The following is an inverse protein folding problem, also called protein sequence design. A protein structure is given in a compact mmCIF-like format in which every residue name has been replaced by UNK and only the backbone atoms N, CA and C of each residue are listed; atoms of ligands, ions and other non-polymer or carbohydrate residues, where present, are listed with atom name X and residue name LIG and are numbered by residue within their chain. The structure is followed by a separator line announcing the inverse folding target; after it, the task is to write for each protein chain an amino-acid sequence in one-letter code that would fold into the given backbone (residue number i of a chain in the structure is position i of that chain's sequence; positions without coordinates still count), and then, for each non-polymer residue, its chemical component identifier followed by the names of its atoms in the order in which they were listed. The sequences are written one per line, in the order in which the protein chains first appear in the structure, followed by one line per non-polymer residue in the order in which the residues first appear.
data_IF_284204726407
#
_entry.id   IF_284204726407
#
_cell.length_a   1.000
_cell.length_b   1.000
_cell.length_c   1.000
_cell.angle_alpha   90.00
_cell.angle_beta   90.00
_cell.angle_gamma   90.00
#
_symmetry.space_group_name_H-M   'P 1'
#
loop_
_entity.id
_entity.type
_entity.pdbx_description
1 polymer ?
#
# COMPACT_ATOMS: atom_id res chain seq x y z
N UNK A 1 -9.31 13.09 2.33
CA UNK A 1 -8.69 13.05 1.21
C UNK A 1 -8.88 11.82 0.69
N UNK A 2 -8.96 10.27 1.20
CA UNK A 2 -9.32 9.10 0.43
C UNK A 2 -10.82 9.23 0.11
N UNK A 3 -11.50 9.73 0.82
CA UNK A 3 -12.79 9.62 0.47
C UNK A 3 -13.41 10.44 -0.96
N UNK A 4 -12.82 11.27 -1.05
CA UNK A 4 -13.06 11.77 -2.25
C UNK A 4 -12.05 11.50 -3.69
N UNK A 5 -11.51 11.07 -3.20
CA UNK A 5 -10.45 9.83 -4.51
C UNK A 5 -11.60 8.80 -4.85
N UNK A 6 -11.94 8.22 -3.58
CA UNK A 6 -13.10 6.33 -4.37
C UNK A 6 -14.23 7.36 -4.48
N UNK A 7 -14.76 8.66 -3.89
CA UNK A 7 -15.93 9.17 -4.31
C UNK A 7 -15.76 9.78 -6.24
N UNK A 8 -14.45 9.44 -6.74
CA UNK A 8 -14.33 10.07 -8.12
C UNK A 8 -13.51 8.43 -8.90
N UNK A 9 -13.90 7.49 -8.40
CA UNK A 9 -13.93 6.01 -8.47
C UNK A 9 -12.46 5.45 -8.55
N UNK A 10 -11.49 5.74 -7.36
CA UNK A 10 -10.68 5.31 -7.62
C UNK A 10 -11.07 3.77 -6.45
N UNK A 11 -10.22 3.18 -7.05
CA UNK A 11 -10.50 1.28 -6.63
C UNK A 11 -9.89 1.13 -5.73
N UNK A 12 -8.71 1.63 -5.54
CA UNK A 12 -7.49 1.44 -4.73
C UNK A 12 -6.13 2.73 -4.40
N UNK A 13 -5.53 2.89 -3.45
CA UNK A 13 -4.87 3.36 -2.77
C UNK A 13 -3.55 3.24 -2.47
N UNK A 14 -2.68 3.96 -3.42
CA UNK A 14 -1.05 3.70 -3.18
C UNK A 14 -0.47 4.63 -2.72
N UNK A 15 0.07 3.82 -0.79
CA UNK A 15 0.59 4.63 -0.22
C UNK A 15 2.07 4.81 -0.96
N UNK A 16 2.52 5.80 -2.00
CA UNK A 16 3.67 6.56 -2.51
C UNK A 16 4.45 6.83 -1.84
N UNK A 17 4.49 7.52 -0.40
CA UNK A 17 5.84 7.51 0.04
C UNK A 17 6.27 6.87 1.49
N UNK A 18 7.43 6.79 1.42
CA UNK A 18 7.23 5.33 2.23
C UNK A 18 6.98 6.04 4.00
N UNK A 19 6.51 7.08 4.29
CA UNK A 19 6.37 7.93 5.22
C UNK A 19 4.52 7.54 5.87
N UNK A 20 3.94 7.79 4.78
CA UNK A 20 2.30 7.34 4.55
C UNK A 20 2.34 6.29 5.15
N UNK A 21 2.40 4.72 5.16
CA UNK A 21 2.28 3.76 5.46
C UNK A 21 3.12 3.64 7.09
N UNK A 22 3.50 4.48 7.71
CA UNK A 22 3.55 5.08 8.99
C UNK A 22 2.23 5.50 9.69
N UNK A 23 1.14 6.18 9.12
CA UNK A 23 0.52 6.65 9.13
C UNK A 23 -1.21 6.29 9.09
N UNK A 24 -0.64 5.88 7.60
CA UNK A 24 -2.29 5.06 7.19
C UNK A 24 -2.23 3.58 7.00
N UNK A 25 -3.73 3.21 7.53
CA UNK A 25 -3.72 1.78 7.40
C UNK A 25 -4.49 1.33 6.33
N UNK A 26 -5.22 0.04 5.93
CA UNK A 26 -6.38 -0.70 5.32
C UNK A 26 -7.48 -0.49 6.12
N UNK A 27 -7.74 -0.13 7.66
CA UNK A 27 -8.97 0.54 8.70
C UNK A 27 -9.35 2.19 8.47
N UNK A 28 -7.81 2.51 7.59
CA UNK A 28 -8.85 4.26 7.22
C UNK A 28 -9.36 4.53 6.05
N UNK A 29 -8.88 3.14 4.67
CA UNK A 29 -9.55 3.20 3.93
C UNK A 29 -10.86 2.22 3.46
N UNK A 30 -12.14 2.29 3.06
CA UNK A 30 -12.56 1.87 1.98
C UNK A 30 -12.27 1.08 1.20
N UNK A 31 -11.43 1.62 0.33
CA UNK A 31 -10.79 0.61 -0.86
C UNK A 31 -9.52 0.11 -0.25
N UNK A 32 -8.89 -1.22 -1.25
CA UNK A 32 -7.89 -1.51 -0.91
C UNK A 32 -6.53 -0.66 -1.03
N UNK A 33 -5.59 -0.59 0.54
CA UNK A 33 -4.62 0.46 0.15
C UNK A 33 -3.39 -0.37 0.08
N UNK A 34 -2.35 -0.20 -0.57
CA UNK A 34 -1.27 -0.89 -1.27
C UNK A 34 0.06 0.10 -0.79
N UNK A 35 0.95 -0.61 0.50
CA UNK A 35 2.00 -0.08 1.10
C UNK A 35 3.26 -0.01 0.17
N UNK A 36 3.77 0.88 -0.49
CA UNK A 36 4.78 0.79 -1.64
C UNK A 36 5.86 0.13 -1.27
N UNK A 37 6.04 0.22 0.08
CA UNK A 37 7.62 0.16 0.76
C UNK A 37 7.80 -1.23 1.14
N UNK A 38 6.19 -1.76 1.73
CA UNK A 38 6.02 -3.53 1.73
C UNK A 38 6.48 -4.17 0.61
N UNK A 39 5.49 -3.90 -0.75
CA UNK A 39 4.90 -4.36 -1.79
C UNK A 39 6.76 -4.49 -2.63
N UNK A 40 7.72 -3.63 -1.99
CA UNK A 40 8.79 -3.24 -3.01
C UNK A 40 9.90 -4.54 -1.96
N UNK A 41 9.81 -4.42 -0.82
CA UNK A 41 10.84 -5.37 -0.22
C UNK A 41 10.00 -6.77 -0.41
N UNK A 42 8.64 -7.13 -0.30
CA UNK A 42 8.60 -8.59 -0.61
C UNK A 42 9.30 -8.79 -2.26
N UNK A 43 9.14 -8.02 -3.28
CA UNK A 43 9.46 -8.48 -4.75
C UNK A 43 11.28 -8.69 -4.62
N UNK A 44 11.67 -7.67 -3.36
CA UNK A 44 13.30 -7.65 -3.71
C UNK A 44 13.62 -9.11 -3.04
N UNK A 45 12.93 -9.39 -1.90
CA UNK A 45 12.89 -10.80 -0.97
C UNK A 45 13.28 -11.79 -2.14
N UNK A 46 11.49 -11.77 -3.44
CA UNK A 46 11.53 -12.72 -4.12
C UNK A 46 12.70 -13.03 -4.89
N UNK A 47 13.24 -11.56 -5.24
CA UNK A 47 14.58 -11.37 -6.33
C UNK A 47 15.82 -11.97 -5.80
N UNK A 48 15.73 -11.95 -4.69
CA UNK A 48 17.07 -12.94 -4.07
C UNK A 48 16.66 -14.05 -3.51
N UNK A 49 15.62 -14.71 -3.65
CA UNK A 49 15.51 -16.02 -3.43
C UNK A 49 14.71 -16.26 -1.61
N UNK A 50 14.66 -15.14 -1.07
CA UNK A 50 14.04 -14.95 0.43
C UNK A 50 12.60 -15.16 0.61
N UNK A 51 12.06 -15.47 1.93
CA UNK A 51 10.80 -15.02 1.76
C UNK A 51 10.33 -13.82 1.74
N UNK A 52 9.44 -13.66 1.55
CA UNK A 52 8.80 -12.51 1.35
C UNK A 52 7.86 -12.60 2.53
N UNK A 53 7.22 -11.23 3.18
CA UNK A 53 6.67 -11.41 4.43
C UNK A 53 4.81 -11.45 3.68
N UNK A 54 4.04 -11.99 4.38
CA UNK A 54 2.99 -11.91 4.06
C UNK A 54 2.19 -10.88 4.91
#
# INVERSE_FOLDING_TARGET
MIGRLVDAGAEGIILGCTEIELLIRQEDSPVPVFPTTALHVDAALEVAGLPAEE
#
